data_IF_911686759963
#
_entry.id   IF_911686759963
#
_cell.length_a   1.000
_cell.length_b   1.000
_cell.length_c   1.000
_cell.angle_alpha   90.00
_cell.angle_beta   90.00
_cell.angle_gamma   90.00
#
_symmetry.space_group_name_H-M   'P 1'
#
loop_
_entity.id
_entity.type
_entity.pdbx_description
1 polymer ?
#
# COMPACT_ATOMS: atom_id res chain seq x y z
N UNK A 1 28.62 -30.15 8.62
CA UNK A 1 26.91 -30.12 7.71
C UNK A 1 26.11 -29.38 7.83
N UNK A 2 26.20 -28.34 6.84
CA UNK A 2 25.43 -27.28 6.87
C UNK A 2 23.66 -27.70 6.97
N UNK A 3 22.77 -26.90 7.58
CA UNK A 3 21.58 -27.20 7.59
C UNK A 3 20.94 -26.35 7.34
N UNK A 4 19.75 -26.11 6.34
CA UNK A 4 19.10 -24.45 5.91
C UNK A 4 17.81 -25.32 5.82
N UNK A 5 16.63 -23.88 6.57
CA UNK A 5 15.17 -23.33 6.52
C UNK A 5 15.02 -22.87 5.09
N UNK A 6 14.23 -23.43 4.70
CA UNK A 6 13.63 -22.42 3.10
C UNK A 6 12.15 -22.39 3.47
N UNK A 7 11.86 -20.90 3.20
CA UNK A 7 10.93 -20.46 3.11
C UNK A 7 9.93 -20.02 2.19
N UNK A 8 8.68 -20.60 1.76
CA UNK A 8 8.09 -20.31 0.40
C UNK A 8 6.46 -19.63 0.80
N UNK A 9 6.56 -18.79 -0.04
CA UNK A 9 5.52 -17.97 -0.37
C UNK A 9 4.27 -18.30 -0.61
N UNK A 10 2.78 -18.49 0.01
CA UNK A 10 1.45 -18.64 -0.50
C UNK A 10 0.95 -19.50 -2.04
N UNK A 11 2.08 -20.38 -2.36
CA UNK A 11 1.35 -20.85 -3.00
C UNK A 11 1.39 -22.55 -2.79
N UNK A 12 0.50 -22.99 -1.97
CA UNK A 12 0.49 -24.27 -1.27
C UNK A 12 0.36 -25.21 -2.29
N UNK A 13 -0.24 -25.31 -3.43
CA UNK A 13 -0.76 -26.37 -4.06
C UNK A 13 0.32 -26.93 -5.18
N UNK A 14 1.28 -26.01 -5.27
CA UNK A 14 2.80 -26.62 -6.43
C UNK A 14 4.06 -26.55 -5.93
N UNK A 15 4.45 -26.28 -4.79
CA UNK A 15 5.75 -25.94 -4.64
C UNK A 15 6.84 -27.45 -4.56
N UNK A 16 6.09 -27.87 -2.76
CA UNK A 16 6.81 -29.19 -2.57
C UNK A 16 6.58 -29.97 -3.50
N UNK A 17 5.25 -30.34 -4.85
CA UNK A 17 5.42 -31.47 -5.53
C UNK A 17 6.63 -30.87 -6.68
N UNK A 18 7.02 -30.11 -7.08
CA UNK A 18 8.34 -29.42 -7.60
C UNK A 18 9.78 -30.46 -6.86
N UNK A 19 9.97 -30.75 -5.78
CA UNK A 19 11.18 -31.36 -5.37
C UNK A 19 11.29 -32.70 -5.75
N UNK A 20 10.34 -33.63 -6.05
CA UNK A 20 10.21 -34.89 -6.75
C UNK A 20 10.55 -34.64 -8.39
N UNK A 21 10.39 -33.82 -9.48
CA UNK A 21 10.41 -33.82 -10.01
C UNK A 21 12.09 -34.07 -10.70
N UNK A 22 12.37 -34.84 -11.29
CA UNK A 22 13.88 -36.01 -11.38
C UNK A 22 14.80 -34.44 -12.04
N UNK A 23 14.63 -33.86 -12.95
CA UNK A 23 15.22 -32.31 -13.46
C UNK A 23 15.45 -31.79 -12.60
N UNK A 24 14.59 -31.34 -11.04
CA UNK A 24 14.64 -30.18 -10.61
C UNK A 24 16.03 -30.60 -8.90
N UNK A 25 15.27 -32.27 -8.86
CA UNK A 25 15.96 -33.08 -8.35
C UNK A 25 17.74 -32.90 -8.13
N UNK A 26 17.79 -33.29 -9.59
CA UNK A 26 19.38 -33.29 -9.56
C UNK A 26 19.78 -31.82 -9.53
N UNK A 27 19.24 -30.61 -9.93
CA UNK A 27 19.76 -29.26 -9.82
C UNK A 27 19.83 -28.74 -8.82
N UNK A 28 19.01 -29.15 -7.88
CA UNK A 28 18.64 -28.98 -6.43
C UNK A 28 20.12 -29.56 -5.73
N UNK A 29 20.19 -30.61 -5.85
CA UNK A 29 21.40 -31.21 -5.25
C UNK A 29 22.71 -30.80 -5.71
N UNK A 30 22.96 -30.32 -6.98
CA UNK A 30 24.06 -29.62 -7.50
C UNK A 30 24.27 -28.21 -6.44
N UNK A 31 22.97 -27.51 -6.69
CA UNK A 31 23.06 -26.14 -5.85
C UNK A 31 23.25 -25.81 -3.84
N UNK A 32 22.57 -26.96 -3.80
CA UNK A 32 22.68 -27.69 -2.42
C UNK A 32 24.38 -28.31 -1.46
N UNK A 33 24.66 -28.75 -2.71
CA UNK A 33 26.16 -29.41 -2.30
C UNK A 33 25.75 -30.28 -1.18
N UNK A 34 26.06 -30.54 -0.05
CA UNK A 34 25.88 -31.69 0.99
C UNK A 34 25.10 -30.81 2.10
N UNK A 35 24.65 -29.90 1.67
CA UNK A 35 24.01 -29.07 2.78
C UNK A 35 22.32 -29.93 2.67
N UNK A 36 21.71 -29.92 3.78
CA UNK A 36 20.44 -31.33 3.85
C UNK A 36 19.27 -30.10 4.19
N UNK A 37 18.52 -30.10 3.61
CA UNK A 37 16.97 -29.39 3.83
C UNK A 37 16.78 -30.01 5.47
N UNK A 38 16.38 -29.35 6.58
CA UNK A 38 15.61 -30.12 7.51
C UNK A 38 14.01 -28.82 7.76
N UNK A 39 14.21 -28.26 7.59
CA UNK A 39 12.99 -27.20 7.64
C UNK A 39 12.29 -26.71 6.51
N UNK A 40 10.90 -26.93 5.83
CA UNK A 40 9.98 -26.23 5.21
C UNK A 40 8.92 -25.45 5.82
N UNK A 41 9.06 -24.21 5.73
CA UNK A 41 8.11 -22.80 6.53
C UNK A 41 7.62 -22.02 4.98
N UNK A 42 6.08 -22.87 5.33
CA UNK A 42 5.28 -21.74 4.74
C UNK A 42 4.49 -20.28 5.36
N UNK A 43 5.20 -19.42 4.93
CA UNK A 43 4.38 -18.58 5.63
C UNK A 43 2.62 -17.84 4.59
N UNK A 44 2.09 -17.73 5.80
CA UNK A 44 0.86 -16.87 5.31
C UNK A 44 0.15 -15.65 6.52
N UNK A 45 -0.41 -15.04 5.98
CA UNK A 45 -0.99 -13.86 6.58
C UNK A 45 -2.09 -14.54 7.69
N UNK A 46 -3.00 -15.18 7.82
CA UNK A 46 -3.69 -16.20 8.35
C UNK A 46 -3.66 -17.45 8.29
N UNK A 47 -3.70 -18.07 9.51
CA UNK A 47 -4.07 -19.53 9.53
C UNK A 47 -5.44 -19.86 10.23
N UNK A 48 -6.54 -19.61 9.15
CA UNK A 48 -7.42 -19.65 9.67
C UNK A 48 -8.57 -21.16 10.00
N UNK A 49 -7.88 -22.13 9.37
CA UNK A 49 -8.33 -23.36 9.22
C UNK A 49 -7.57 -24.58 9.74
N UNK A 50 -8.11 -25.71 10.85
CA UNK A 50 -6.88 -26.72 11.18
C UNK A 50 -7.19 -27.49 10.01
N UNK A 51 -7.73 -27.64 8.64
CA UNK A 51 -7.16 -28.15 7.53
C UNK A 51 -5.78 -27.78 6.65
N UNK A 52 -5.51 -26.95 7.16
CA UNK A 52 -3.92 -26.10 6.55
C UNK A 52 -2.68 -27.64 7.64
N UNK A 53 -3.13 -27.13 8.80
CA UNK A 53 -1.88 -28.02 9.73
C UNK A 53 -2.41 -29.56 8.93
N UNK A 54 -3.52 -30.43 8.95
CA UNK A 54 -3.36 -31.60 8.39
C UNK A 54 -3.17 -31.69 7.19
N UNK A 55 -3.41 -30.87 6.37
CA UNK A 55 -2.87 -31.23 4.87
C UNK A 55 -1.28 -30.74 4.71
N UNK A 56 -0.24 -29.91 5.76
CA UNK A 56 1.09 -29.53 6.10
C UNK A 56 1.61 -30.97 6.65
N UNK A 57 0.87 -32.01 7.41
CA UNK A 57 1.25 -33.15 8.14
C UNK A 57 1.37 -34.02 7.11
N UNK A 58 0.24 -33.88 6.40
CA UNK A 58 -0.19 -35.07 5.19
C UNK A 58 1.36 -34.88 3.96
N UNK A 59 1.38 -33.80 3.36
CA UNK A 59 2.38 -33.06 2.54
C UNK A 59 3.62 -33.51 3.38
N UNK A 60 3.74 -33.73 4.72
CA UNK A 60 5.22 -33.97 5.25
C UNK A 60 5.84 -35.20 5.36
N UNK A 61 4.49 -36.03 5.68
CA UNK A 61 5.07 -37.60 5.26
C UNK A 61 4.93 -37.77 3.67
N UNK A 62 3.95 -37.26 3.01
CA UNK A 62 4.38 -37.60 1.44
C UNK A 62 6.07 -37.17 1.13
N UNK A 63 6.69 -36.37 1.68
CA UNK A 63 7.92 -35.77 0.78
C UNK A 63 8.85 -36.36 1.65
N UNK A 64 8.89 -36.67 3.25
CA UNK A 64 9.53 -37.83 3.47
C UNK A 64 9.69 -39.34 2.79
N UNK A 65 8.43 -39.60 2.18
CA UNK A 65 8.51 -40.35 1.74
C UNK A 65 9.32 -41.39 0.28
N UNK A 66 9.43 -40.03 -0.18
CA UNK A 66 10.43 -39.55 -1.47
C UNK A 66 11.71 -39.85 -1.51
N UNK A 67 12.42 -39.73 0.01
CA UNK A 67 13.74 -40.54 0.66
C UNK A 67 14.65 -40.03 -0.37
N UNK A 68 14.83 -38.40 -0.74
CA UNK A 68 15.84 -37.53 -1.55
C UNK A 68 16.84 -37.35 -0.74
N UNK A 69 17.97 -37.17 -1.57
CA UNK A 69 19.22 -36.69 -1.12
C UNK A 69 19.50 -35.85 -0.19
N UNK A 70 18.73 -35.22 -0.88
CA UNK A 70 19.12 -33.51 0.24
C UNK A 70 18.41 -33.19 1.31
N UNK A 71 16.98 -34.33 1.55
CA UNK A 71 16.44 -33.83 2.89
C UNK A 71 17.49 -34.38 3.96
N UNK A 72 16.92 -33.65 5.30
CA UNK A 72 17.35 -34.93 6.44
C UNK A 72 16.18 -35.47 6.44
N UNK A 73 16.83 -36.43 7.65
CA UNK A 73 16.10 -37.50 8.50
C UNK A 73 14.51 -36.74 9.02
N UNK A 74 15.17 -35.53 9.60
CA UNK A 74 14.03 -34.78 10.73
C UNK A 74 13.57 -33.65 9.97
N UNK A 75 13.22 -33.90 8.65
CA UNK A 75 12.27 -32.94 7.74
C UNK A 75 11.13 -33.03 8.83
N UNK A 76 11.07 -31.25 8.36
CA UNK A 76 9.64 -30.89 8.93
C UNK A 76 8.73 -30.02 8.19
N UNK A 77 7.46 -29.96 7.97
CA UNK A 77 7.14 -28.83 7.10
C UNK A 77 6.44 -28.05 8.87
N UNK A 78 6.39 -26.39 8.34
CA UNK A 78 6.16 -25.74 9.57
C UNK A 78 5.04 -24.75 8.58
N UNK A 79 4.28 -24.14 9.29
CA UNK A 79 3.19 -23.28 9.01
C UNK A 79 3.08 -21.76 9.93
N UNK A 80 4.05 -20.57 9.41
CA UNK A 80 4.31 -20.05 10.29
C UNK A 80 3.21 -18.49 9.93
N UNK A 81 2.42 -17.99 10.53
CA UNK A 81 1.63 -16.84 10.46
C UNK A 81 2.51 -14.99 10.94
N UNK A 82 1.28 -14.49 11.07
CA UNK A 82 1.91 -12.78 11.42
C UNK A 82 2.40 -13.53 13.28
N UNK A 83 1.56 -13.92 13.95
CA UNK A 83 1.70 -14.13 14.98
C UNK A 83 2.56 -15.41 15.58
N UNK A 84 3.41 -15.83 14.73
CA UNK A 84 4.46 -16.76 15.16
C UNK A 84 5.67 -15.60 14.89
N UNK A 85 5.21 -14.57 14.30
CA UNK A 85 6.67 -14.20 14.18
C UNK A 85 6.33 -12.03 14.63
N UNK A 86 5.03 -12.10 15.57
CA UNK A 86 5.06 -10.71 16.09
C UNK A 86 6.07 -10.44 17.20
N UNK A 87 6.88 -10.90 17.71
CA UNK A 87 7.70 -11.08 18.73
C UNK A 87 8.96 -10.42 17.56
N UNK A 88 9.36 -10.87 16.94
CA UNK A 88 10.52 -10.13 15.81
C UNK A 88 10.19 -8.99 14.74
N UNK A 89 8.87 -9.53 14.65
CA UNK A 89 8.24 -8.01 13.75
C UNK A 89 8.25 -6.85 15.12
N UNK A 90 7.74 -6.90 16.52
CA UNK A 90 8.13 -6.21 17.85
C UNK A 90 9.48 -5.35 17.28
N UNK A 91 10.49 -6.28 17.59
CA UNK A 91 11.98 -6.17 17.47
C UNK A 91 12.60 -5.18 16.94
N UNK A 92 12.03 -5.41 15.76
CA UNK A 92 12.41 -4.78 14.32
C UNK A 92 11.85 -3.82 14.66
N UNK A 93 10.48 -3.22 15.00
CA UNK A 93 9.87 -1.95 14.54
C UNK A 93 9.81 -1.40 15.85
N UNK A 94 10.95 -1.68 16.88
CA UNK A 94 11.38 -1.41 17.84
C UNK A 94 12.72 -0.52 17.48
N UNK A 95 14.13 -1.46 17.35
CA UNK A 95 15.12 -0.99 16.85
C UNK A 95 15.19 -0.27 15.53
N UNK A 96 14.22 -0.25 15.05
CA UNK A 96 13.96 0.54 13.46
C UNK A 96 13.46 2.17 13.95
N UNK A 97 12.89 2.38 15.66
CA UNK A 97 12.22 3.46 15.66
C UNK A 97 10.86 3.43 14.92
N UNK A 98 10.34 2.36 14.12
CA UNK A 98 9.21 2.18 13.56
C UNK A 98 7.96 2.18 14.61
N UNK A 99 7.16 3.11 14.26
CA UNK A 99 5.91 3.68 14.85
C UNK A 99 5.21 2.61 14.85
N UNK A 100 4.57 1.95 16.29
CA UNK A 100 3.14 0.80 16.15
C UNK A 100 1.75 1.87 14.96
N UNK A 101 1.95 0.81 14.08
CA UNK A 101 0.89 0.97 13.06
C UNK A 101 -0.34 0.52 13.12
N UNK A 102 -1.51 1.45 13.89
CA UNK A 102 -2.65 0.43 14.17
C UNK A 102 -3.72 0.75 12.72
N UNK A 103 -4.28 -0.37 12.33
CA UNK A 103 -5.14 -0.84 11.73
C UNK A 103 -4.80 -1.56 10.29
N UNK A 104 -6.01 -1.14 9.29
CA UNK A 104 -5.41 -1.66 7.90
C UNK A 104 -5.69 -0.82 6.92
N UNK A 105 -4.76 -0.34 6.41
CA UNK A 105 -4.76 0.82 5.13
C UNK A 105 -5.82 0.75 4.08
N UNK A 106 -6.71 1.80 4.19
CA UNK A 106 -7.71 1.81 2.97
C UNK A 106 -6.71 1.88 1.30
N UNK A 107 -7.09 1.06 0.36
CA UNK A 107 -6.47 1.13 -0.67
C UNK A 107 -6.85 2.20 -1.17
N UNK A 108 -5.63 3.05 -2.00
CA UNK A 108 -5.36 4.77 -2.51
C UNK A 108 -6.02 4.56 -3.55
N UNK A 109 -6.13 3.34 -4.52
CA UNK A 109 -6.43 3.03 -5.72
C UNK A 109 -7.87 3.90 -5.41
N UNK A 110 -8.88 4.39 -7.05
CA UNK A 110 -9.89 4.35 -7.22
C UNK A 110 -10.98 3.00 -7.09
N UNK A 111 -11.80 3.45 -6.48
CA UNK A 111 -12.90 2.19 -6.84
C UNK A 111 -13.14 1.75 -7.96
N UNK A 112 -13.26 0.82 -8.39
CA UNK A 112 -13.86 0.80 -10.22
C UNK A 112 -14.86 1.34 -10.23
N UNK A 113 -16.01 1.10 -9.49
CA UNK A 113 -17.15 1.43 -9.19
C UNK A 113 -17.53 3.19 -8.89
N UNK A 114 -17.03 3.69 -9.32
CA UNK A 114 -17.03 5.09 -8.58
C UNK A 114 -18.21 6.09 -10.14
N UNK A 115 -19.11 5.63 -9.78
CA UNK A 115 -20.43 6.89 -10.36
C UNK A 115 -20.59 8.46 -9.67
N UNK A 116 -19.34 9.15 -10.63
CA UNK A 116 -19.30 10.29 -9.93
C UNK A 116 -19.26 11.42 -10.97
N UNK A 117 -19.02 12.52 -11.14
CA UNK A 117 -19.27 13.67 -12.06
C UNK A 117 -18.17 14.40 -11.80
N UNK A 118 -16.83 13.99 -12.00
CA UNK A 118 -15.08 14.37 -11.49
C UNK A 118 -15.27 15.78 -12.06
N UNK A 119 -15.55 15.54 -13.18
CA UNK A 119 -15.40 16.81 -14.07
C UNK A 119 -16.02 17.95 -13.45
N UNK A 120 -17.39 17.61 -13.07
CA UNK A 120 -17.96 18.74 -12.58
C UNK A 120 -17.34 19.28 -11.04
N UNK A 121 -17.02 18.39 -10.31
CA UNK A 121 -16.50 18.65 -8.88
C UNK A 121 -15.95 19.32 -9.02
N UNK A 122 -14.64 19.11 -10.23
CA UNK A 122 -13.06 19.56 -10.46
C UNK A 122 -13.50 21.27 -11.12
N UNK A 123 -14.46 21.27 -11.89
CA UNK A 123 -14.82 22.91 -12.38
C UNK A 123 -15.41 23.48 -11.59
N UNK A 124 -16.87 23.14 -10.58
CA UNK A 124 -17.01 24.14 -9.58
C UNK A 124 -16.32 24.15 -8.46
N UNK A 125 -15.29 23.41 -7.92
CA UNK A 125 -13.78 23.94 -7.02
C UNK A 125 -12.75 24.50 -7.89
N UNK A 126 -12.74 24.46 -8.94
CA UNK A 126 -11.68 25.34 -9.59
C UNK A 126 -12.26 27.04 -9.68
N UNK A 127 -13.63 26.99 -10.05
CA UNK A 127 -14.05 28.42 -10.03
C UNK A 127 -14.15 28.95 -8.58
N UNK A 128 -14.63 28.25 -7.62
CA UNK A 128 -14.11 28.43 -6.23
C UNK A 128 -13.14 28.90 -5.99
N UNK A 129 -11.87 28.39 -6.00
CA UNK A 129 -10.61 28.83 -5.86
C UNK A 129 -10.25 30.30 -6.36
N UNK A 130 -10.91 30.22 -7.61
CA UNK A 130 -10.21 31.34 -8.48
C UNK A 130 -11.66 32.75 -8.03
N UNK A 131 -12.59 33.00 -7.21
CA UNK A 131 -13.84 33.34 -6.78
C UNK A 131 -13.30 34.68 -6.65
N UNK A 132 -12.01 34.99 -5.95
CA UNK A 132 -11.47 36.42 -6.31
C UNK A 132 -11.04 37.11 -7.22
N UNK A 133 -10.83 36.04 -8.48
CA UNK A 133 -10.46 36.81 -9.73
C UNK A 133 -11.27 36.56 -10.79
N UNK A 134 -12.78 36.97 -10.53
CA UNK A 134 -14.04 36.72 -11.07
C UNK A 134 -13.77 37.74 -12.22
N UNK A 135 -14.07 39.15 -11.76
CA UNK A 135 -13.29 40.40 -12.33
C UNK A 135 -12.14 41.07 -13.65
N UNK A 136 -11.38 39.65 -13.28
CA UNK A 136 -10.31 39.74 -14.29
C UNK A 136 -10.59 38.87 -16.01
N UNK A 137 -10.16 39.96 -16.79
CA UNK A 137 -10.34 39.49 -18.08
C UNK A 137 -10.04 38.34 -18.34
N UNK A 138 -8.78 37.32 -18.44
CA UNK A 138 -8.72 36.14 -18.34
C UNK A 138 -9.09 35.11 -17.37
N UNK A 139 -10.40 35.55 -16.56
CA UNK A 139 -10.91 34.80 -15.45
C UNK A 139 -11.51 33.06 -16.07
N UNK A 140 -11.98 33.34 -17.18
CA UNK A 140 -11.99 31.77 -17.76
C UNK A 140 -11.16 30.82 -18.10
N UNK A 141 -10.04 31.63 -18.68
CA UNK A 141 -9.14 30.94 -19.19
C UNK A 141 -8.31 30.53 -18.17
N UNK A 142 -7.78 31.17 -16.70
CA UNK A 142 -7.39 30.75 -15.48
C UNK A 142 -8.48 29.52 -15.31
N UNK A 143 -9.40 29.83 -15.01
CA UNK A 143 -10.59 28.37 -14.62
C UNK A 143 -9.99 26.99 -15.39
N UNK A 144 -10.02 27.34 -17.16
CA UNK A 144 -9.80 25.76 -17.66
C UNK A 144 -8.47 25.84 -17.86
N UNK A 145 -7.26 26.45 -17.27
CA UNK A 145 -6.11 25.82 -17.27
C UNK A 145 -6.29 25.30 -15.61
N UNK A 146 -6.91 25.44 -14.99
CA UNK A 146 -6.87 25.04 -13.24
C UNK A 146 -7.32 23.49 -13.26
N UNK A 147 -8.36 23.86 -14.26
CA UNK A 147 -9.19 22.27 -14.54
C UNK A 147 -8.49 21.48 -15.06
N UNK A 148 -7.66 21.57 -15.96
CA UNK A 148 -6.89 20.94 -16.84
C UNK A 148 -6.16 20.46 -16.13
N UNK A 149 -5.32 21.14 -15.43
CA UNK A 149 -4.27 20.79 -14.21
C UNK A 149 -4.82 19.66 -13.35
N UNK A 150 -5.59 19.92 -13.27
CA UNK A 150 -6.46 19.23 -11.78
C UNK A 150 -6.57 17.86 -12.27
N UNK A 151 -7.84 17.63 -13.69
CA UNK A 151 -7.67 16.94 -13.96
C UNK A 151 -6.60 15.82 -14.47
N UNK A 152 -5.56 16.41 -15.39
CA UNK A 152 -4.51 15.76 -15.10
C UNK A 152 -3.63 14.91 -13.78
N UNK A 153 -3.49 16.11 -12.72
CA UNK A 153 -2.95 15.30 -11.62
C UNK A 153 -3.87 14.47 -10.94
N UNK A 154 -5.64 14.54 -11.32
CA UNK A 154 -6.32 13.19 -10.56
C UNK A 154 -6.16 11.76 -11.22
N UNK A 155 -6.08 12.13 -12.52
CA UNK A 155 -5.72 10.71 -13.48
C UNK A 155 -4.25 9.87 -13.23
N UNK A 156 -3.65 10.75 -12.87
CA UNK A 156 -1.90 10.36 -12.48
C UNK A 156 -2.22 9.97 -10.92
N UNK A 157 -2.66 10.09 -10.34
CA UNK A 157 -3.03 9.65 -8.81
C UNK A 157 -3.03 8.31 -9.07
N UNK A 158 -3.72 7.78 -9.23
CA UNK A 158 -4.40 6.24 -9.75
C UNK A 158 -2.69 5.52 -10.12
N UNK A 159 -2.42 6.27 -11.27
CA UNK A 159 -1.34 4.86 -11.38
C UNK A 159 -0.31 5.19 -10.74
N UNK A 160 0.23 6.27 -10.09
CA UNK A 160 0.99 6.53 -8.94
C UNK A 160 0.96 6.09 -7.76
N UNK A 161 0.07 5.59 -7.40
CA UNK A 161 -0.57 4.86 -6.20
C UNK A 161 -0.03 3.16 -6.40
N UNK A 162 -0.67 2.88 -7.44
CA UNK A 162 -0.34 1.55 -8.02
C UNK A 162 1.08 0.97 -8.37
N UNK A 163 1.73 1.96 -8.86
CA UNK A 163 3.38 1.93 -8.86
C UNK A 163 3.57 2.46 -7.50
N UNK A 164 3.58 2.61 -6.14
CA UNK A 164 4.11 2.87 -4.91
C UNK A 164 3.70 1.24 -4.19
N UNK A 165 2.54 0.95 -4.38
CA UNK A 165 2.23 -0.06 -4.08
C UNK A 165 3.35 -1.47 -4.38
N UNK A 166 3.98 -1.10 -5.50
CA UNK A 166 4.17 -2.51 -6.81
C UNK A 166 5.53 -2.18 -5.97
N UNK A 167 6.61 -0.84 -5.66
CA UNK A 167 8.12 -0.78 -5.90
C UNK A 167 8.35 -0.61 -4.39
N UNK A 168 7.82 -0.22 -3.30
CA UNK A 168 7.47 0.01 -2.13
C UNK A 168 6.41 -0.48 -1.06
N UNK A 169 5.93 -1.75 -0.77
CA UNK A 169 4.71 -1.82 -0.60
C UNK A 169 5.28 -1.35 1.26
N UNK A 170 5.95 -1.28 1.71
CA UNK A 170 6.04 -1.08 3.40
C UNK A 170 5.58 0.55 3.31
N UNK A 171 6.55 1.30 2.24
CA UNK A 171 6.31 2.99 2.46
C UNK A 171 5.01 3.24 1.71
N UNK A 172 4.08 2.48 0.49
CA UNK A 172 2.74 2.66 0.24
C UNK A 172 1.80 2.40 1.80
N UNK A 173 1.97 1.70 2.52
CA UNK A 173 1.37 1.48 3.49
C UNK A 173 1.15 2.33 4.42
N UNK A 174 2.62 2.91 4.90
CA UNK A 174 2.44 4.23 5.75
C UNK A 174 1.78 5.45 5.15
N UNK A 175 2.16 6.02 3.95
CA UNK A 175 1.82 6.76 3.24
C UNK A 175 0.22 6.82 2.89
N UNK A 176 -0.77 5.38 3.06
CA UNK A 176 -1.87 5.11 2.59
C UNK A 176 -2.83 5.38 4.10
N UNK A 177 -2.06 5.32 5.24
CA UNK A 177 -2.48 5.57 6.40
C UNK A 177 -2.51 6.96 6.71
N UNK A 178 -1.48 7.56 6.29
CA UNK A 178 -1.46 9.27 7.02
C UNK A 178 -2.27 9.86 6.03
N UNK A 179 -2.70 9.61 4.72
CA UNK A 179 -3.78 9.95 4.29
C UNK A 179 -5.11 9.91 4.24
N UNK A 180 -5.08 8.69 4.74
CA UNK A 180 -6.28 7.96 5.41
C UNK A 180 -6.96 8.77 6.46
N UNK A 181 -5.69 9.19 7.88
CA UNK A 181 -6.17 9.60 9.21
C UNK A 181 -6.24 11.68 8.62
N UNK A 182 -5.42 11.66 7.61
CA UNK A 182 -5.44 13.32 7.28
C UNK A 182 -6.65 13.62 6.32
N UNK A 183 -7.58 12.56 5.73
CA UNK A 183 -8.80 12.68 5.14
C UNK A 183 -9.79 12.88 6.08
N UNK A 184 -9.85 12.54 7.02
CA UNK A 184 -10.72 12.91 8.09
C UNK A 184 -10.89 14.41 8.84
N UNK A 185 -9.53 14.52 8.93
CA UNK A 185 -8.80 16.21 9.19
C UNK A 185 -10.12 16.89 8.43
N UNK A 186 -9.48 16.84 7.12
CA UNK A 186 -9.80 17.66 5.69
C UNK A 186 -11.12 17.61 5.85
N UNK A 187 -12.20 16.73 5.95
CA UNK A 187 -13.55 16.75 6.16
C UNK A 187 -13.59 17.59 7.45
N UNK A 188 -12.95 17.86 8.31
CA UNK A 188 -13.80 18.78 9.83
C UNK A 188 -13.62 19.98 9.38
N UNK A 189 -11.79 20.48 8.59
CA UNK A 189 -11.42 21.77 8.00
C UNK A 189 -12.24 22.27 6.83
N UNK A 190 -12.84 21.23 6.14
CA UNK A 190 -13.87 22.11 5.02
C UNK A 190 -15.17 22.44 5.74
N UNK A 191 -15.38 21.89 6.79
CA UNK A 191 -16.53 22.19 7.64
C UNK A 191 -16.77 23.54 8.08
N UNK A 192 -15.06 23.79 9.08
CA UNK A 192 -14.97 24.41 9.85
C UNK A 192 -14.54 25.59 9.79
N UNK A 193 -13.99 25.78 8.08
CA UNK A 193 -12.80 27.06 7.33
C UNK A 193 -13.61 28.53 7.08
N UNK A 194 -13.60 29.17 7.33
CA UNK A 194 -13.72 30.52 7.20
C UNK A 194 -12.62 31.70 6.53
N UNK A 195 -11.64 31.11 5.97
CA UNK A 195 -11.26 31.38 4.54
C UNK A 195 -11.42 31.15 3.29
N UNK A 196 -10.85 31.64 2.45
CA UNK A 196 -11.09 31.05 1.11
C UNK A 196 -10.84 30.08 0.70
N UNK A 197 -11.12 29.32 -0.86
CA UNK A 197 -11.53 28.14 -0.94
C UNK A 197 -9.62 27.60 -1.05
N UNK A 198 -8.93 28.48 -1.97
CA UNK A 198 -7.64 28.19 -2.28
C UNK A 198 -6.85 28.43 -0.62
N UNK A 199 -7.14 29.57 -0.07
CA UNK A 199 -6.23 29.16 1.14
C UNK A 199 -6.25 27.98 2.04
N UNK A 200 -7.55 27.22 1.75
CA UNK A 200 -7.56 26.18 2.43
C UNK A 200 -7.04 24.88 1.45
N UNK A 201 -7.13 24.50 0.46
CA UNK A 201 -6.46 23.84 -0.73
C UNK A 201 -5.06 24.14 -0.34
N UNK A 202 -4.41 25.55 -0.12
CA UNK A 202 -2.61 25.64 -0.37
C UNK A 202 -2.57 25.07 1.39
N UNK A 203 -3.18 25.73 2.33
CA UNK A 203 -2.59 24.94 3.83
C UNK A 203 -3.09 23.42 3.95
N UNK A 204 -4.23 22.89 3.29
CA UNK A 204 -4.01 21.13 3.34
C UNK A 204 -2.77 20.24 2.73
N UNK A 205 -2.74 21.36 1.47
CA UNK A 205 -0.95 20.79 0.86
C UNK A 205 -0.06 20.76 0.84
N UNK A 206 0.19 22.21 1.70
CA UNK A 206 1.25 22.02 2.54
C UNK A 206 1.89 21.40 3.88
N UNK A 207 0.53 21.17 4.75
CA UNK A 207 0.35 20.40 5.91
C UNK A 207 0.50 19.20 5.23
N UNK A 208 0.01 18.58 4.63
CA UNK A 208 -0.37 16.89 3.77
C UNK A 208 1.52 16.99 3.44
N UNK A 209 2.02 17.74 2.72
CA UNK A 209 3.76 17.86 2.27
C UNK A 209 4.82 17.67 3.46
N UNK A 210 4.54 18.33 4.11
CA UNK A 210 4.98 18.29 5.58
C UNK A 210 5.12 17.19 6.22
N UNK A 211 3.80 16.46 6.76
CA UNK A 211 3.51 15.15 7.26
C UNK A 211 4.29 14.00 6.45
N UNK A 212 4.34 13.81 5.41
CA UNK A 212 4.37 13.01 4.14
C UNK A 212 6.28 13.40 4.42
N UNK A 213 6.73 14.25 4.27
CA UNK A 213 8.12 14.58 4.33
C UNK A 213 8.98 13.79 6.12
N UNK A 214 7.76 13.90 7.39
CA UNK A 214 7.92 13.75 7.92
C UNK A 214 8.06 11.77 8.22
N UNK A 215 8.06 11.06 7.51
CA UNK A 215 7.92 9.36 6.95
C UNK A 215 8.92 9.31 6.87
N UNK A 216 10.19 10.01 6.58
CA UNK A 216 11.32 10.14 6.58
C UNK A 216 12.37 9.60 5.02
N UNK A 217 13.43 9.30 4.61
CA UNK A 217 13.54 9.52 3.60
C UNK A 217 13.51 8.64 2.52
N UNK A 218 12.60 7.57 2.82
CA UNK A 218 12.36 6.70 1.78
C UNK A 218 11.15 7.46 0.86
N UNK A 219 10.13 8.39 1.65
CA UNK A 219 9.48 9.87 0.70
C UNK A 219 10.59 10.38 -0.11
N UNK A 220 11.03 11.13 1.09
CA UNK A 220 12.08 12.45 0.68
C UNK A 220 10.90 13.73 0.33
N UNK A 221 11.96 14.90 -0.10
CA UNK A 221 10.79 15.55 -0.50
C UNK A 221 10.17 15.76 -1.94
N UNK A 222 11.06 15.40 -2.78
CA UNK A 222 9.97 15.31 -4.27
C UNK A 222 9.26 14.80 -4.53
N UNK A 223 9.28 13.21 -3.91
CA UNK A 223 7.97 12.17 -3.48
C UNK A 223 6.86 13.08 -2.34
N UNK A 224 7.18 13.70 -1.62
CA UNK A 224 6.18 14.16 -1.05
C UNK A 224 5.13 15.34 -1.57
N UNK A 225 5.90 16.05 -1.98
CA UNK A 225 5.25 16.87 -2.95
C UNK A 225 4.09 16.48 -3.84
N UNK A 226 4.91 15.16 -5.05
CA UNK A 226 4.42 15.03 -5.86
C UNK A 226 3.13 14.07 -5.15
N UNK A 227 2.89 13.40 -4.08
CA UNK A 227 1.91 12.52 -3.84
C UNK A 227 1.02 13.48 -2.95
N UNK A 228 1.53 14.92 -1.93
CA UNK A 228 0.69 16.20 -1.99
C UNK A 228 -0.37 16.51 -2.86
N UNK A 229 0.19 16.75 -3.92
CA UNK A 229 -0.43 17.36 -4.96
C UNK A 229 -1.14 16.36 -5.82
N UNK A 230 -0.88 15.31 -5.68
CA UNK A 230 -1.96 14.26 -6.46
C UNK A 230 -2.75 14.02 -5.56
N UNK A 231 -2.63 13.56 -4.13
CA UNK A 231 -4.05 13.31 -2.81
C UNK A 231 -4.35 14.83 -2.98
N UNK A 232 -4.21 15.96 -3.16
CA UNK A 232 -5.55 16.99 -2.97
C UNK A 232 -5.97 17.13 -3.96
N UNK A 233 -5.88 16.80 -5.62
CA UNK A 233 -6.09 16.54 -6.82
C UNK A 233 -7.44 15.62 -6.71
N UNK A 234 -7.04 14.56 -6.26
CA UNK A 234 -8.00 12.92 -5.92
C UNK A 234 -9.24 14.00 -5.08
N UNK A 235 -9.24 14.66 -3.97
CA UNK A 235 -9.67 14.92 -2.87
C UNK A 235 -10.95 16.11 -3.63
N UNK A 236 -9.97 16.53 -4.16
CA UNK A 236 -10.64 17.83 -5.35
C UNK A 236 -11.83 16.97 -6.04
N UNK A 237 -11.46 16.17 -6.83
CA UNK A 237 -12.30 15.44 -7.62
C UNK A 237 -13.58 14.27 -6.81
N UNK A 238 -13.15 13.70 -6.16
CA UNK A 238 -13.85 12.73 -4.91
C UNK A 238 -15.04 13.74 -3.69
N UNK A 239 -14.70 14.80 -3.90
CA UNK A 239 -15.07 15.48 -2.86
C UNK A 239 -15.13 15.15 -1.34
N UNK A 240 -13.85 14.57 -0.93
CA UNK A 240 -13.53 14.59 0.78
C UNK A 240 -12.79 16.61 0.59
N UNK A 241 -12.51 17.14 -0.27
CA UNK A 241 -12.24 18.16 0.01
C UNK A 241 -13.09 19.19 -0.57
N UNK A 242 -14.30 19.90 0.04
CA UNK A 242 -15.33 20.97 -0.10
C UNK A 242 -14.88 22.07 0.34
N UNK A 243 -15.60 22.60 0.10
CA UNK A 243 -16.08 24.20 0.39
C UNK A 243 -17.50 25.02 0.83
N UNK A 244 -18.22 23.64 0.80
CA UNK A 244 -19.83 24.54 1.64
C UNK A 244 -20.31 25.38 0.90
N UNK A 245 -20.05 25.22 -0.81
CA UNK A 245 -20.84 26.04 -1.51
C UNK A 245 -22.06 25.73 -2.06
N UNK A 246 -22.10 24.62 -1.75
CA UNK A 246 -23.66 24.25 -2.10
C UNK A 246 -24.71 24.19 -1.15
N UNK A 247 -24.91 25.56 -0.45
CA UNK A 247 -26.64 25.53 0.39
C UNK A 247 -27.07 26.27 -0.79
N UNK A 248 -27.90 26.26 -1.64
CA UNK A 248 -28.85 27.19 -2.40
C UNK A 248 -29.16 27.97 -1.55
N UNK A 249 -28.74 29.16 -2.31
CA UNK A 249 -29.86 30.62 -2.28
C UNK A 249 -30.29 30.89 -3.53
#
# INVERSE_FOLDING_TARGET
MGVVSLICGALFRGSLGKLKLSKNSVELQLRLGETKIRQWCFVTPHINHNKLLAHAQKKQAEVKAWNLPFLSSDFSVELHDIDFYIVEIQELTTAHGLPLTLGTPPPLALPADGGEDFDKNILRKSEARLSGKVSHPGYKGNVDQLVNVTTKNFLESDHFYRQLEHEAPAVYLRVALLIDEYARRVEEDSITWTGTPEALTIQIKTDLEARLVSLGHEVGTVNAQKLARLTVARWLAVCTLDYGTDQGA
#
